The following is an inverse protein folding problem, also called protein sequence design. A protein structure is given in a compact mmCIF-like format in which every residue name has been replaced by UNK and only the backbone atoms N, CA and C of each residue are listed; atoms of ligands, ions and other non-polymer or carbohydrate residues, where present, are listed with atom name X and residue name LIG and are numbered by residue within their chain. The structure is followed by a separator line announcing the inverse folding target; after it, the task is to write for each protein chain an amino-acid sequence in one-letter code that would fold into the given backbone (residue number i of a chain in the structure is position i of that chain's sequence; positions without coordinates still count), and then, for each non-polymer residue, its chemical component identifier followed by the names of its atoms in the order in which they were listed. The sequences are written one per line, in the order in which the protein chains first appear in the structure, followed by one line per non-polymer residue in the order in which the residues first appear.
data_IF_265876768369
#
_entry.id   IF_265876768369
#
_cell.length_a   1.000
_cell.length_b   1.000
_cell.length_c   1.000
_cell.angle_alpha   90.00
_cell.angle_beta   90.00
_cell.angle_gamma   90.00
#
_symmetry.space_group_name_H-M   'P 1'
#
loop_
_entity.id
_entity.type
_entity.pdbx_description
1 polymer ?
#
# COMPACT_ATOMS: atom_id res chain seq x y z
N UNK A 1 -56.63 11.51 19.65
CA UNK A 1 -56.46 13.11 18.94
C UNK A 1 -54.97 12.56 19.12
N UNK A 2 -53.73 13.21 18.25
CA UNK A 2 -52.48 13.12 17.85
C UNK A 2 -51.84 13.50 19.09
N UNK A 3 -50.46 12.97 19.09
CA UNK A 3 -49.16 13.19 18.54
C UNK A 3 -48.27 12.03 18.57
N UNK A 4 -47.50 11.29 17.61
CA UNK A 4 -46.44 10.46 17.55
C UNK A 4 -44.87 11.67 18.09
N UNK A 5 -44.38 10.86 18.57
CA UNK A 5 -42.59 10.93 18.10
C UNK A 5 -42.16 9.87 18.25
N UNK A 6 -41.08 10.85 16.69
CA UNK A 6 -40.31 9.87 16.53
C UNK A 6 -39.21 10.63 16.55
N UNK A 7 -38.51 9.79 17.29
CA UNK A 7 -37.16 10.00 17.83
C UNK A 7 -36.07 9.73 16.51
N UNK A 8 -35.82 10.65 15.53
CA UNK A 8 -34.97 10.24 14.51
C UNK A 8 -33.30 9.60 14.75
N UNK A 9 -33.16 8.60 14.56
CA UNK A 9 -31.63 8.00 15.32
C UNK A 9 -30.67 8.35 13.83
N UNK A 10 -30.23 9.43 13.66
CA UNK A 10 -29.09 9.85 12.89
C UNK A 10 -27.73 9.51 13.55
N UNK A 11 -27.59 7.96 13.25
CA UNK A 11 -26.46 7.27 14.11
C UNK A 11 -25.71 7.74 12.53
N UNK A 12 -24.60 8.67 12.62
CA UNK A 12 -23.66 9.27 11.88
C UNK A 12 -22.65 8.04 11.97
N UNK A 13 -23.12 7.33 10.64
CA UNK A 13 -21.64 6.43 10.68
C UNK A 13 -21.07 7.28 9.20
N UNK A 14 -20.20 8.38 10.60
CA UNK A 14 -19.10 8.59 10.06
C UNK A 14 -17.71 7.55 9.54
N UNK A 15 -17.50 7.48 8.38
CA UNK A 15 -16.34 6.63 7.78
C UNK A 15 -15.35 6.71 8.64
N UNK A 16 -14.74 6.28 9.84
CA UNK A 16 -14.20 5.42 10.17
C UNK A 16 -12.27 6.36 9.35
N UNK A 17 -12.36 7.63 9.60
CA UNK A 17 -10.81 7.92 9.27
C UNK A 17 -9.80 7.33 9.92
N UNK A 18 -9.11 6.07 9.15
CA UNK A 18 -8.11 5.41 9.46
C UNK A 18 -7.40 6.43 9.41
N UNK A 19 -6.60 7.13 10.69
CA UNK A 19 -5.27 8.37 10.40
C UNK A 19 -4.05 7.03 9.99
N UNK A 20 -4.11 6.98 8.87
CA UNK A 20 -2.88 5.95 8.57
C UNK A 20 -1.69 6.79 9.24
N UNK A 21 -1.05 5.82 10.09
CA UNK A 21 0.55 6.45 10.76
C UNK A 21 1.64 6.21 9.66
N UNK A 22 2.19 7.33 8.71
CA UNK A 22 3.15 6.58 8.15
C UNK A 22 4.38 6.08 9.02
N UNK A 23 4.69 4.81 8.23
CA UNK A 23 5.83 4.22 8.79
C UNK A 23 6.97 4.35 8.85
N UNK A 24 7.14 5.36 7.98
CA UNK A 24 8.60 5.91 7.25
C UNK A 24 8.91 7.13 8.41
N UNK A 25 10.33 6.48 9.36
CA UNK A 25 11.08 7.55 10.16
C UNK A 25 11.29 9.37 9.59
N UNK A 26 11.13 9.83 10.54
CA UNK A 26 11.86 11.24 10.11
C UNK A 26 12.56 11.60 9.28
N UNK A 27 13.90 10.74 9.19
CA UNK A 27 15.23 11.08 8.67
C UNK A 27 15.09 10.17 7.21
N UNK A 28 14.08 9.56 7.06
CA UNK A 28 14.09 8.36 5.42
C UNK A 28 13.30 9.11 4.55
N UNK A 29 14.08 9.47 3.48
CA UNK A 29 13.11 9.71 2.25
C UNK A 29 12.16 9.04 1.43
N UNK A 30 11.04 9.89 1.86
CA UNK A 30 9.58 9.31 0.93
C UNK A 30 9.58 9.27 -0.01
N UNK A 31 9.72 8.37 -0.81
CA UNK A 31 9.75 8.22 -2.40
C UNK A 31 7.98 8.38 -3.30
N UNK A 32 7.09 8.19 -2.39
CA UNK A 32 5.52 7.45 -2.82
C UNK A 32 4.86 7.07 -1.24
N UNK A 33 3.95 7.46 -1.02
CA UNK A 33 2.57 7.60 -0.47
C UNK A 33 1.40 7.36 -1.33
N UNK A 34 0.45 6.66 -1.60
CA UNK A 34 -0.44 6.46 -2.25
C UNK A 34 -1.96 5.80 -1.32
N UNK A 35 -3.23 5.79 -1.30
CA UNK A 35 -4.40 5.50 -0.93
C UNK A 35 -4.38 4.14 -1.88
N UNK A 36 -4.98 2.87 -1.25
CA UNK A 36 -5.76 1.78 -2.09
C UNK A 36 -6.71 1.56 -1.66
N UNK A 37 -7.60 2.53 -2.53
CA UNK A 37 -8.84 3.00 -2.57
C UNK A 37 -9.35 3.45 -0.96
N UNK A 38 -10.24 2.08 -0.78
CA UNK A 38 -11.10 1.73 0.77
C UNK A 38 -10.27 1.28 1.73
N UNK A 39 -9.37 0.49 0.88
CA UNK A 39 -8.67 -0.80 1.37
C UNK A 39 -7.53 -0.55 2.70
N UNK A 40 -6.75 0.94 2.62
CA UNK A 40 -5.74 1.16 2.92
C UNK A 40 -4.55 2.29 2.52
N UNK A 41 -3.16 2.61 2.76
CA UNK A 41 -2.29 3.47 2.33
C UNK A 41 -1.25 2.52 2.07
N UNK A 42 -0.41 2.58 1.09
CA UNK A 42 0.72 2.39 1.20
C UNK A 42 2.24 3.31 0.88
N UNK A 43 3.28 3.01 1.44
CA UNK A 43 4.48 3.56 1.65
C UNK A 43 5.92 3.00 0.96
N UNK A 44 6.10 3.94 0.15
CA UNK A 44 7.73 3.53 -0.27
C UNK A 44 8.87 4.53 0.14
N UNK A 45 10.16 4.34 0.51
CA UNK A 45 10.73 4.96 0.83
C UNK A 45 12.21 4.05 0.72
N UNK A 46 13.12 5.37 1.19
CA UNK A 46 14.40 4.79 1.14
C UNK A 46 15.28 4.99 2.84
N UNK A 47 15.37 3.70 3.05
CA UNK A 47 16.03 3.35 4.40
C UNK A 47 17.48 3.20 4.63
N UNK A 48 17.82 2.73 5.41
CA UNK A 48 19.31 2.09 5.59
C UNK A 48 19.74 0.99 4.89
N UNK A 49 18.78 0.21 4.72
CA UNK A 49 18.86 -1.18 4.12
C UNK A 49 19.10 -1.15 2.22
N UNK A 50 18.31 0.10 1.89
CA UNK A 50 17.88 0.61 0.40
C UNK A 50 16.73 0.69 0.62
N UNK A 51 15.89 0.24 -0.18
CA UNK A 51 14.27 0.52 -0.65
C UNK A 51 13.62 -0.46 0.27
N UNK A 52 12.48 0.00 0.83
CA UNK A 52 11.19 -0.56 1.53
C UNK A 52 10.20 -0.23 1.25
N UNK A 53 9.10 -0.65 1.54
CA UNK A 53 7.94 -0.67 1.32
C UNK A 53 6.94 -1.22 2.73
N UNK A 54 5.80 -0.68 3.14
CA UNK A 54 4.96 -0.98 3.98
C UNK A 54 3.10 -0.76 3.78
N UNK A 55 2.42 -1.41 3.56
CA UNK A 55 1.16 -1.14 3.36
C UNK A 55 0.25 -1.09 4.61
N UNK A 56 -0.41 -0.26 5.24
CA UNK A 56 -1.63 -0.48 6.21
C UNK A 56 -3.15 -0.29 5.89
N UNK A 57 -3.48 -1.42 6.00
CA UNK A 57 -4.88 -2.11 5.78
C UNK A 57 -5.63 -1.27 6.86
N UNK A 58 -7.05 -1.14 6.60
CA UNK A 58 -8.18 -0.87 7.35
C UNK A 58 -8.44 -2.13 8.01
N UNK A 59 -8.48 -3.48 7.37
CA UNK A 59 -8.97 -4.35 7.74
C UNK A 59 -8.37 -5.60 8.99
N UNK A 60 -6.67 -5.02 9.06
CA UNK A 60 -5.58 -6.08 9.54
C UNK A 60 -5.16 -6.92 8.53
N UNK A 61 -6.12 -7.17 7.07
CA UNK A 61 -5.51 -7.73 6.33
C UNK A 61 -4.82 -8.32 6.00
N UNK A 62 -3.72 -9.03 5.41
CA UNK A 62 -2.18 -9.29 4.62
C UNK A 62 -2.75 -8.33 3.54
N UNK A 63 -1.26 -8.39 2.62
CA UNK A 63 -0.97 -8.05 1.49
C UNK A 63 -0.07 -8.44 1.15
N UNK A 64 0.32 -8.90 -0.31
CA UNK A 64 1.43 -9.11 -1.44
C UNK A 64 1.63 -8.06 -2.21
N UNK A 65 3.19 -8.31 -2.30
CA UNK A 65 3.91 -7.37 -3.59
C UNK A 65 3.62 -8.49 -4.83
N UNK A 66 3.16 -7.78 -5.62
CA UNK A 66 3.33 -8.45 -7.23
C UNK A 66 3.86 -8.05 -8.38
N UNK A 67 4.58 -8.42 -9.46
CA UNK A 67 5.04 -7.78 -10.48
C UNK A 67 3.99 -8.45 -11.39
N UNK A 68 4.18 -7.87 -12.23
CA UNK A 68 3.74 -8.20 -13.78
C UNK A 68 4.38 -8.55 -14.86
N UNK A 69 3.99 -9.90 -15.02
CA UNK A 69 4.75 -10.12 -16.49
C UNK A 69 4.03 -10.53 -17.35
N UNK A 70 4.62 -9.64 -18.74
CA UNK A 70 4.44 -9.43 -19.48
C UNK A 70 4.24 -10.00 -20.71
N UNK A 71 4.72 -11.94 -20.47
CA UNK A 71 4.67 -12.61 -21.30
C UNK A 71 3.18 -13.39 -20.93
N UNK A 72 3.08 -13.57 -19.93
CA UNK A 72 2.18 -14.60 -19.34
C UNK A 72 0.96 -13.93 -19.25
N UNK A 73 0.82 -12.70 -19.33
CA UNK A 73 0.19 -11.47 -18.78
C UNK A 73 -0.81 -11.49 -17.25
N UNK A 74 0.04 -12.16 -16.52
CA UNK A 74 -0.20 -12.46 -14.78
C UNK A 74 0.52 -11.44 -14.05
N UNK A 75 -0.03 -11.93 -12.84
CA UNK A 75 1.00 -10.83 -12.11
C UNK A 75 1.19 -12.16 -10.94
N UNK A 76 2.38 -12.11 -11.17
CA UNK A 76 3.19 -12.81 -9.97
C UNK A 76 4.12 -11.99 -8.75
N UNK A 77 3.28 -13.38 -7.69
CA UNK A 77 4.13 -12.83 -6.37
C UNK A 77 5.90 -12.85 -6.46
N UNK A 78 6.05 -11.44 -6.17
CA UNK A 78 7.87 -11.45 -5.34
C UNK A 78 8.04 -11.33 -4.08
N UNK A 79 6.78 -11.25 -3.24
CA UNK A 79 8.03 -11.78 -1.79
C UNK A 79 6.19 -12.53 -1.36
N UNK A 80 6.49 -13.21 -0.34
CA UNK A 80 5.58 -13.61 0.55
C UNK A 80 4.48 -12.72 1.23
N UNK A 81 3.18 -12.74 1.35
CA UNK A 81 2.16 -12.22 1.53
C UNK A 81 2.36 -12.12 3.43
N UNK A 82 2.43 -10.29 3.84
CA UNK A 82 2.62 -10.66 5.10
C UNK A 82 1.77 -9.53 5.37
N UNK A 83 1.19 -9.50 6.99
CA UNK A 83 0.52 -8.73 7.78
C UNK A 83 0.74 -7.08 7.55
N UNK A 84 -0.38 -6.68 7.61
CA UNK A 84 -1.10 -4.89 7.31
C UNK A 84 0.31 -4.57 8.50
N UNK A 85 1.06 -3.19 8.16
CA UNK A 85 2.00 -2.68 9.09
C UNK A 85 3.32 -3.27 8.62
N UNK A 86 3.74 -4.09 8.48
CA UNK A 86 4.96 -5.07 8.30
C UNK A 86 5.75 -4.46 7.20
N UNK A 87 7.03 -4.19 7.54
CA UNK A 87 8.01 -3.19 6.56
C UNK A 87 8.58 -4.90 6.07
N UNK A 88 8.71 -4.33 4.58
CA UNK A 88 9.46 -5.27 3.43
C UNK A 88 10.80 -4.20 2.79
N UNK A 89 11.96 -4.75 2.65
CA UNK A 89 12.78 -4.27 2.04
C UNK A 89 14.05 -4.58 2.57
N UNK A 90 15.22 -5.06 1.40
CA UNK A 90 16.80 -5.13 1.49
C UNK A 90 17.15 -6.68 1.90
N UNK A 91 15.98 -7.54 2.46
CA UNK A 91 15.86 -8.61 3.30
C UNK A 91 16.55 -9.70 1.86
N UNK A 92 16.64 -9.99 1.06
CA UNK A 92 17.00 -10.35 0.07
C UNK A 92 17.62 -9.48 -1.65
N UNK A 93 18.64 -10.03 -2.40
CA UNK A 93 18.59 -9.60 -3.55
C UNK A 93 17.91 -9.38 -4.30
N UNK A 94 16.95 -10.32 -4.73
CA UNK A 94 15.96 -10.41 -5.41
C UNK A 94 14.49 -9.48 -5.05
N UNK A 95 14.33 -9.17 -3.89
CA UNK A 95 13.18 -8.04 -3.30
C UNK A 95 13.84 -6.68 -3.43
N UNK A 96 15.41 -6.76 -3.10
CA UNK A 96 15.78 -5.56 -3.75
C UNK A 96 15.98 -5.08 -5.22
N UNK A 97 16.24 -5.98 -6.04
CA UNK A 97 16.28 -5.80 -7.53
C UNK A 97 14.86 -5.57 -8.17
N UNK A 98 13.42 -6.31 -7.25
CA UNK A 98 12.27 -5.57 -7.76
C UNK A 98 11.82 -4.60 -7.12
N UNK A 99 12.18 -3.84 -6.04
CA UNK A 99 12.16 -3.28 -5.59
C UNK A 99 12.81 -1.75 -6.51
N UNK A 100 14.14 -1.79 -6.80
CA UNK A 100 14.91 -0.86 -8.25
C UNK A 100 13.91 -0.83 -9.06
N UNK A 101 13.38 -1.87 -9.28
CA UNK A 101 12.54 -2.00 -10.73
C UNK A 101 11.30 -1.19 -10.51
N UNK A 102 10.72 -1.35 -9.38
CA UNK A 102 9.59 -0.36 -8.84
C UNK A 102 9.50 1.01 -8.93
N UNK A 103 10.63 1.77 -8.32
CA UNK A 103 10.80 2.98 -7.95
C UNK A 103 11.29 3.53 -9.83
N UNK A 104 12.37 2.65 -10.21
CA UNK A 104 12.28 3.40 -11.73
C UNK A 104 11.21 3.26 -12.56
N UNK A 105 10.58 2.23 -12.74
CA UNK A 105 9.28 2.35 -13.68
C UNK A 105 9.66 0.97 -14.55
N UNK A 106 10.95 0.23 -14.44
CA UNK A 106 11.12 -0.70 -15.35
C UNK A 106 10.05 -1.66 -15.62
N UNK A 107 9.53 -1.83 -14.31
CA UNK A 107 7.97 -3.20 -14.15
C UNK A 107 6.89 -2.97 -13.83
N UNK A 108 5.49 -2.96 -14.00
CA UNK A 108 4.28 -3.07 -12.80
C UNK A 108 4.48 -3.66 -12.18
N UNK A 109 4.06 -2.78 -11.11
CA UNK A 109 3.66 -3.52 -9.31
C UNK A 109 2.31 -3.38 -9.27
N UNK A 110 1.77 -4.40 -8.29
CA UNK A 110 0.59 -4.20 -7.72
C UNK A 110 1.20 -4.82 -6.26
N UNK A 111 -0.16 -4.44 -5.36
CA UNK A 111 -0.39 -4.92 -3.43
C UNK A 111 -1.58 -4.98 -4.09
N UNK A 112 -1.68 -6.77 -3.86
CA UNK A 112 -2.83 -7.52 -3.69
C UNK A 112 -3.03 -7.21 -2.15
N UNK A 113 -4.31 -7.01 -2.09
CA UNK A 113 -5.04 -7.28 -1.00
C UNK A 113 -6.69 -7.79 -0.86
N UNK A 114 -7.04 -8.85 -0.34
CA UNK A 114 -7.83 -9.24 -0.59
C UNK A 114 -8.30 -9.95 -1.78
N UNK A 115 -7.35 -10.24 -2.45
CA UNK A 115 -8.19 -10.81 -3.71
C UNK A 115 -7.61 -9.33 -5.40
N UNK A 116 -7.49 -8.52 -4.34
CA UNK A 116 -7.71 -7.28 -5.30
C UNK A 116 -6.30 -6.59 -5.49
N UNK A 117 -6.12 -6.29 -6.91
CA UNK A 117 -4.74 -5.80 -7.22
C UNK A 117 -4.83 -4.43 -7.16
N UNK A 118 -3.96 -3.95 -6.29
CA UNK A 118 -4.01 -2.35 -6.31
C UNK A 118 -2.61 -1.67 -7.28
N UNK A 119 -2.23 -1.29 -8.40
CA UNK A 119 -1.55 -1.13 -9.12
C UNK A 119 -0.85 0.02 -8.12
N UNK A 120 0.89 -0.03 -8.25
CA UNK A 120 1.89 0.67 -7.92
C UNK A 120 1.85 2.00 -8.74
N UNK A 121 1.29 3.39 -8.33
CA UNK A 121 1.31 4.82 -9.17
C UNK A 121 3.26 4.82 -9.60
N UNK A 122 3.50 5.26 -10.50
CA UNK A 122 4.81 6.00 -11.02
C UNK A 122 5.10 6.64 -9.82
N UNK A 123 6.36 6.51 -9.74
CA UNK A 123 7.45 6.67 -8.43
C UNK A 123 7.93 8.46 -8.94
N UNK A 124 7.77 10.01 -8.80
CA UNK A 124 8.37 10.93 -9.37
C UNK A 124 9.82 10.97 -8.97
N UNK A 125 10.21 10.81 -10.60
CA UNK A 125 12.10 10.67 -10.62
C UNK A 125 12.04 12.57 -10.58
N UNK A 126 13.01 12.79 -9.73
CA UNK A 126 13.30 14.29 -9.55
C UNK A 126 14.19 14.64 -10.71
N UNK A 127 13.65 15.89 -11.25
CA UNK A 127 13.95 16.35 -12.69
C UNK A 127 15.60 17.09 -12.34
N UNK A 128 16.47 15.65 -13.09
CA UNK A 128 17.63 16.31 -13.20
C UNK A 128 17.76 18.13 -13.75
#
# INVERSE_FOLDING_TARGET
MRFTSAILSLILAAPLAVSAYSPVPPDEPLLLNWQLHKVGFAWVWINTLGYAISVQTTHNSMWTLERYDDASQQWNQVFMPVDSGTIIGGQTQQLQSNMVDMVNGKAKFSIQVNGKHHVVPPIPQPSS
#
